data_IF_687452651520
#
_entry.id   IF_687452651520
#
_cell.length_a   1.000
_cell.length_b   1.000
_cell.length_c   1.000
_cell.angle_alpha   90.00
_cell.angle_beta   90.00
_cell.angle_gamma   90.00
#
_symmetry.space_group_name_H-M   'P 1'
#
loop_
_entity.id
_entity.type
_entity.pdbx_description
1 polymer ?
#
# COMPACT_ATOMS: atom_id res chain seq x y z
N UNK A 1 -27.59 2.12 -59.94
CA UNK A 1 -26.47 3.46 -59.49
C UNK A 1 -27.27 4.53 -58.69
N UNK A 2 -27.17 4.36 -57.31
CA UNK A 2 -27.70 4.81 -56.60
C UNK A 2 -27.14 7.00 -56.40
N UNK A 3 -27.73 7.64 -56.84
CA UNK A 3 -27.44 8.73 -56.93
C UNK A 3 -28.04 10.22 -56.03
N UNK A 4 -29.03 9.60 -55.42
CA UNK A 4 -29.59 10.06 -54.43
C UNK A 4 -28.68 10.07 -53.01
N UNK A 5 -28.38 11.45 -51.87
CA UNK A 5 -27.87 11.48 -50.67
C UNK A 5 -28.80 10.82 -50.13
N UNK A 6 -30.19 10.55 -49.82
CA UNK A 6 -31.29 9.30 -49.07
C UNK A 6 -30.95 7.96 -49.53
N UNK A 7 -30.09 7.90 -50.99
CA UNK A 7 -30.10 5.97 -51.43
C UNK A 7 -28.55 6.04 -50.85
N UNK A 8 -27.84 6.76 -50.73
CA UNK A 8 -26.48 7.09 -50.04
C UNK A 8 -26.32 6.65 -48.47
N UNK A 9 -27.46 7.44 -47.94
CA UNK A 9 -27.64 7.17 -46.22
C UNK A 9 -28.19 5.59 -46.27
N UNK A 10 -29.13 5.07 -47.04
CA UNK A 10 -29.81 3.75 -46.89
C UNK A 10 -28.97 2.90 -47.23
N UNK A 11 -27.97 2.81 -47.92
CA UNK A 11 -27.05 1.78 -48.45
C UNK A 11 -25.73 1.39 -47.38
N UNK A 12 -25.55 2.92 -46.96
CA UNK A 12 -24.48 3.01 -45.85
C UNK A 12 -25.08 2.26 -44.16
N UNK A 13 -26.01 2.71 -44.01
CA UNK A 13 -27.16 2.06 -42.97
C UNK A 13 -26.83 0.79 -42.88
N UNK A 14 -27.70 0.27 -44.03
CA UNK A 14 -27.54 -1.53 -44.60
C UNK A 14 -25.90 -2.03 -44.24
N UNK A 15 -25.39 -1.65 -44.71
CA UNK A 15 -23.63 -1.74 -44.73
C UNK A 15 -23.49 -2.03 -43.36
N UNK A 16 -23.28 -0.85 -42.90
CA UNK A 16 -22.74 -0.70 -41.23
C UNK A 16 -24.08 -1.71 -40.05
N UNK A 17 -24.92 -1.79 -40.35
CA UNK A 17 -25.92 -2.46 -39.74
C UNK A 17 -25.53 -4.21 -39.94
N UNK A 18 -25.13 -4.16 -41.15
CA UNK A 18 -24.55 -5.93 -41.14
C UNK A 18 -23.06 -6.09 -40.65
N UNK A 19 -22.34 -5.03 -40.93
CA UNK A 19 -20.98 -5.44 -40.68
C UNK A 19 -20.73 -5.61 -39.14
N UNK A 20 -21.70 -4.43 -38.45
CA UNK A 20 -21.40 -4.13 -37.12
C UNK A 20 -22.54 -4.31 -35.93
N UNK A 21 -23.64 -4.82 -36.82
CA UNK A 21 -24.91 -4.66 -36.06
C UNK A 21 -25.72 -3.59 -35.23
N UNK A 22 -24.62 -2.74 -35.35
CA UNK A 22 -25.32 -1.03 -35.15
C UNK A 22 -24.51 0.03 -35.71
N UNK A 23 -25.31 1.33 -36.20
CA UNK A 23 -24.74 2.60 -36.65
C UNK A 23 -23.75 3.47 -35.69
N UNK A 24 -22.48 3.48 -36.26
CA UNK A 24 -21.43 4.27 -35.45
C UNK A 24 -21.73 5.66 -36.39
N UNK A 25 -22.52 6.45 -35.84
CA UNK A 25 -22.38 7.96 -36.17
C UNK A 25 -20.86 8.60 -36.65
N UNK A 26 -19.38 7.95 -36.29
CA UNK A 26 -18.20 8.35 -36.71
C UNK A 26 -18.11 7.83 -38.07
N UNK A 27 -18.54 6.53 -38.22
CA UNK A 27 -18.41 5.61 -39.71
C UNK A 27 -18.98 5.89 -40.52
N UNK A 28 -20.58 6.41 -40.15
CA UNK A 28 -20.93 6.84 -41.34
C UNK A 28 -20.90 8.12 -41.88
N UNK A 29 -20.19 9.39 -40.91
CA UNK A 29 -19.83 10.63 -41.18
C UNK A 29 -18.38 10.04 -42.58
N UNK A 30 -17.75 9.21 -41.98
CA UNK A 30 -16.60 9.20 -43.27
C UNK A 30 -16.82 8.66 -44.23
N UNK A 31 -17.77 7.72 -44.17
CA UNK A 31 -18.15 6.94 -45.75
C UNK A 31 -19.05 7.99 -46.46
N UNK A 32 -19.49 9.10 -45.82
CA UNK A 32 -20.16 10.01 -46.53
C UNK A 32 -18.93 11.25 -46.27
N UNK A 33 -18.32 11.54 -46.17
CA UNK A 33 -16.97 12.52 -46.79
C UNK A 33 -16.05 12.28 -47.85
N UNK A 34 -16.02 10.74 -48.00
CA UNK A 34 -15.15 10.03 -48.98
C UNK A 34 -16.34 10.16 -50.24
N UNK A 35 -17.18 10.00 -50.22
CA UNK A 35 -18.36 10.16 -51.25
C UNK A 35 -18.49 12.14 -51.71
N UNK A 36 -18.18 12.64 -50.56
CA UNK A 36 -18.16 14.15 -50.88
C UNK A 36 -19.73 14.71 -50.15
N UNK A 37 -19.93 14.23 -49.25
CA UNK A 37 -21.35 14.18 -48.92
C UNK A 37 -20.78 15.10 -47.29
N UNK A 38 -21.33 16.12 -46.60
CA UNK A 38 -20.90 17.06 -45.90
C UNK A 38 -21.69 16.21 -44.46
N UNK A 39 -20.78 16.08 -42.90
CA UNK A 39 -20.93 15.54 -42.24
C UNK A 39 -21.83 15.76 -41.59
N UNK A 40 -22.97 14.63 -40.65
CA UNK A 40 -24.58 14.99 -40.62
C UNK A 40 -24.12 14.36 -39.13
N UNK A 41 -25.29 15.62 -38.19
CA UNK A 41 -24.90 15.41 -36.58
C UNK A 41 -25.50 14.12 -36.35
N UNK A 42 -25.55 14.05 -34.82
CA UNK A 42 -26.40 13.01 -33.86
C UNK A 42 -28.07 12.70 -33.85
N UNK A 43 -27.86 13.70 -34.28
CA UNK A 43 -29.50 14.15 -33.78
C UNK A 43 -30.37 14.27 -35.45
N UNK A 44 -29.83 14.97 -36.35
CA UNK A 44 -29.97 14.41 -37.63
C UNK A 44 -30.03 12.92 -38.73
N UNK A 45 -28.52 12.03 -37.46
CA UNK A 45 -28.87 10.72 -37.70
C UNK A 45 -30.01 9.82 -37.47
N UNK A 46 -30.79 10.44 -36.29
CA UNK A 46 -31.82 9.57 -35.98
C UNK A 46 -33.19 9.81 -36.75
N UNK A 47 -33.13 11.37 -37.60
CA UNK A 47 -33.85 11.81 -38.52
C UNK A 47 -34.39 11.64 -39.82
N UNK A 48 -32.81 10.83 -40.62
CA UNK A 48 -32.35 9.94 -40.81
C UNK A 48 -32.89 8.43 -41.29
N UNK A 49 -32.58 7.80 -39.88
CA UNK A 49 -33.20 6.81 -39.80
C UNK A 49 -34.48 6.37 -39.14
N UNK A 50 -35.32 7.52 -39.40
CA UNK A 50 -36.40 7.81 -39.07
C UNK A 50 -37.25 7.84 -40.68
N UNK A 51 -36.70 8.64 -41.46
CA UNK A 51 -36.72 8.69 -43.03
C UNK A 51 -36.29 7.34 -43.76
N UNK A 52 -35.72 6.77 -43.21
CA UNK A 52 -35.30 5.46 -44.20
C UNK A 52 -36.65 4.34 -43.80
N UNK A 53 -36.60 4.30 -42.19
CA UNK A 53 -38.11 3.58 -41.86
C UNK A 53 -39.37 3.40 -42.73
N UNK A 54 -39.89 4.90 -42.55
CA UNK A 54 -40.87 5.37 -43.01
C UNK A 54 -40.85 5.31 -44.92
N UNK A 55 -40.01 5.44 -45.68
CA UNK A 55 -39.66 5.42 -46.41
C UNK A 55 -39.62 4.13 -47.44
N UNK A 56 -40.40 3.36 -48.24
CA UNK A 56 -40.39 2.22 -48.17
C UNK A 56 -39.61 1.28 -49.58
N UNK A 57 -39.06 2.59 -50.16
CA UNK A 57 -38.18 2.26 -50.77
C UNK A 57 -36.68 2.53 -50.42
N UNK A 58 -36.20 3.60 -49.81
CA UNK A 58 -35.51 3.50 -48.78
C UNK A 58 -35.15 2.50 -48.24
N UNK A 59 -35.86 2.13 -47.29
CA UNK A 59 -36.32 1.06 -46.32
C UNK A 59 -36.17 -0.79 -47.24
N UNK A 60 -36.16 -0.32 -48.38
CA UNK A 60 -36.26 -1.54 -49.01
C UNK A 60 -34.25 -1.50 -49.45
N UNK A 61 -33.92 -0.76 -49.74
CA UNK A 61 -32.54 -0.38 -49.80
C UNK A 61 -31.92 -0.77 -48.97
N UNK A 62 -32.24 0.10 -48.15
CA UNK A 62 -30.90 -0.77 -46.66
C UNK A 62 -31.04 -1.92 -46.40
N UNK A 63 -32.21 -2.43 -46.51
CA UNK A 63 -32.68 -4.10 -46.44
C UNK A 63 -31.82 -4.90 -47.26
N UNK A 64 -31.96 -4.74 -48.61
CA UNK A 64 -31.43 -5.22 -50.26
C UNK A 64 -29.61 -5.22 -49.54
N UNK A 65 -29.03 -4.04 -49.12
CA UNK A 65 -27.64 -3.74 -48.49
C UNK A 65 -27.66 -4.69 -47.00
N UNK A 66 -28.14 -4.85 -46.28
CA UNK A 66 -28.30 -5.75 -45.34
C UNK A 66 -27.96 -7.67 -45.71
N UNK A 67 -28.64 -7.58 -46.64
CA UNK A 67 -28.68 -8.86 -47.15
C UNK A 67 -27.84 -9.28 -48.53
N UNK A 68 -26.66 -7.79 -48.77
CA UNK A 68 -25.42 -7.90 -49.59
C UNK A 68 -25.53 -7.68 -50.97
N UNK A 69 -27.12 -7.54 -51.44
CA UNK A 69 -27.26 -7.26 -52.72
C UNK A 69 -26.69 -6.02 -53.37
N UNK A 70 -26.64 -5.17 -52.56
CA UNK A 70 -26.35 -3.82 -52.78
C UNK A 70 -24.86 -3.48 -51.75
N UNK A 71 -24.11 -2.54 -52.10
CA UNK A 71 -22.90 -2.66 -51.42
C UNK A 71 -22.32 -1.20 -51.81
N UNK A 72 -21.30 -0.93 -50.74
CA UNK A 72 -20.54 0.60 -50.54
C UNK A 72 -20.13 0.54 -52.35
N UNK A 73 -19.71 -0.42 -53.41
CA UNK A 73 -19.13 0.01 -54.56
C UNK A 73 -20.30 0.25 -55.53
N UNK A 74 -21.37 0.18 -54.87
CA UNK A 74 -22.24 0.42 -55.62
C UNK A 74 -22.92 1.77 -55.79
N UNK A 75 -21.67 2.70 -54.84
CA UNK A 75 -21.90 4.27 -54.34
C UNK A 75 -20.75 4.67 -55.74
N UNK A 76 -21.31 5.91 -55.63
CA UNK A 76 -20.74 7.33 -56.46
C UNK A 76 -20.32 8.43 -56.11
N UNK A 77 -19.18 9.21 -55.80
CA UNK A 77 -19.20 9.97 -55.69
C UNK A 77 -20.12 10.84 -56.16
N UNK A 78 -19.78 12.19 -55.85
CA UNK A 78 -20.81 13.49 -56.21
C UNK A 78 -20.30 14.53 -57.48
N UNK A 79 -19.23 13.96 -58.14
CA UNK A 79 -18.43 13.78 -59.14
C UNK A 79 -18.88 12.57 -60.42
N UNK A 80 -19.66 11.44 -60.09
CA UNK A 80 -20.27 10.53 -60.54
C UNK A 80 -18.71 9.49 -60.82
N UNK A 81 -17.50 9.38 -59.66
CA UNK A 81 -16.30 8.05 -60.07
C UNK A 81 -17.06 7.44 -58.97
N UNK A 82 -16.68 5.95 -58.79
CA UNK A 82 -17.09 4.98 -58.12
C UNK A 82 -15.73 5.23 -56.84
N UNK A 83 -16.00 5.64 -55.44
CA UNK A 83 -15.26 5.77 -54.44
C UNK A 83 -14.66 4.82 -53.68
N UNK A 84 -15.52 3.79 -53.80
CA UNK A 84 -14.42 2.17 -52.95
C UNK A 84 -14.27 1.12 -54.32
N UNK A 85 -12.64 1.04 -54.43
CA UNK A 85 -12.18 -0.13 -54.87
C UNK A 85 -11.56 -1.05 -54.11
N UNK A 86 -11.90 -2.41 -54.29
CA UNK A 86 -11.81 -3.45 -53.09
C UNK A 86 -11.72 -3.21 -51.54
N UNK A 87 -11.04 -4.41 -51.04
CA UNK A 87 -10.95 -4.18 -49.57
C UNK A 87 -10.63 -2.81 -48.91
N UNK A 88 -10.00 -1.72 -49.31
CA UNK A 88 -10.04 -0.54 -49.01
C UNK A 88 -10.98 0.13 -47.77
N UNK A 89 -11.71 -0.16 -47.79
CA UNK A 89 -12.63 0.36 -46.55
C UNK A 89 -12.35 -0.17 -44.92
N UNK A 90 -11.98 -1.57 -45.62
CA UNK A 90 -11.86 -2.01 -43.89
C UNK A 90 -10.46 -1.50 -43.29
N UNK A 91 -9.23 -1.40 -44.07
CA UNK A 91 -8.09 -0.66 -43.44
C UNK A 91 -8.58 0.79 -43.04
N UNK A 92 -9.14 1.55 -44.06
CA UNK A 92 -9.84 2.97 -43.24
C UNK A 92 -10.73 2.72 -42.15
N UNK A 93 -11.18 1.99 -41.96
CA UNK A 93 -11.71 1.43 -40.41
C UNK A 93 -11.17 0.80 -39.44
N UNK A 94 -10.37 0.16 -39.71
CA UNK A 94 -9.51 -0.76 -38.96
C UNK A 94 -7.93 0.48 -37.90
N UNK A 95 -7.53 1.12 -38.92
CA UNK A 95 -6.76 2.30 -38.27
C UNK A 95 -6.63 2.98 -37.42
N UNK A 96 -8.58 3.81 -37.36
CA UNK A 96 -9.06 4.39 -36.78
C UNK A 96 -9.67 3.52 -35.35
N UNK A 97 -9.50 2.34 -35.29
CA UNK A 97 -10.22 2.00 -33.85
C UNK A 97 -8.81 1.47 -32.89
N UNK A 98 -7.57 0.78 -33.65
CA UNK A 98 -6.37 0.84 -33.30
C UNK A 98 -5.59 2.23 -32.80
N UNK A 99 -6.21 3.39 -33.27
CA UNK A 99 -6.02 4.76 -32.50
C UNK A 99 -6.37 5.12 -31.47
N UNK A 100 -7.89 4.85 -31.70
CA UNK A 100 -8.50 5.37 -30.18
C UNK A 100 -8.69 4.27 -29.19
N UNK A 101 -8.06 3.17 -29.51
CA UNK A 101 -7.74 1.96 -28.33
C UNK A 101 -6.85 2.43 -27.61
N UNK A 102 -5.24 2.63 -28.48
CA UNK A 102 -4.29 3.38 -28.11
C UNK A 102 -4.68 4.62 -27.42
N UNK A 103 -5.50 5.62 -27.61
CA UNK A 103 -5.64 6.59 -27.12
C UNK A 103 -6.58 6.40 -25.97
N UNK A 104 -7.42 5.63 -25.59
CA UNK A 104 -8.37 5.36 -24.25
C UNK A 104 -7.28 4.43 -23.50
N UNK A 105 -5.98 3.80 -23.39
CA UNK A 105 -5.09 2.99 -22.98
C UNK A 105 -4.38 4.26 -22.68
N UNK A 106 -3.60 5.26 -23.30
CA UNK A 106 -3.09 6.56 -22.98
C UNK A 106 -3.91 7.14 -21.70
N UNK A 107 -4.87 7.62 -21.75
CA UNK A 107 -6.15 8.21 -20.72
C UNK A 107 -5.83 7.33 -19.77
N UNK A 108 -6.09 5.90 -20.02
CA UNK A 108 -6.34 5.19 -18.21
C UNK A 108 -5.20 5.28 -17.40
N UNK A 109 -3.67 5.34 -18.67
CA UNK A 109 -2.94 5.92 -17.96
C UNK A 109 -2.54 6.61 -17.02
N UNK A 110 -2.92 7.77 -17.66
CA UNK A 110 -2.76 9.37 -17.14
C UNK A 110 -3.73 9.26 -16.13
N UNK A 111 -5.23 9.11 -16.19
CA UNK A 111 -5.62 8.48 -15.02
C UNK A 111 -5.27 8.34 -14.20
N UNK A 112 -4.43 7.34 -14.21
CA UNK A 112 -3.93 6.13 -12.71
C UNK A 112 -3.16 7.02 -12.21
N UNK A 113 -2.02 7.67 -13.04
CA UNK A 113 -0.92 8.58 -12.41
C UNK A 113 -1.53 9.84 -11.20
N UNK A 114 -2.40 10.54 -12.35
CA UNK A 114 -3.49 11.46 -11.34
C UNK A 114 -4.20 10.93 -9.95
N UNK A 115 -4.88 10.28 -10.39
CA UNK A 115 -5.30 9.39 -9.52
C UNK A 115 -4.43 9.02 -7.96
N UNK A 116 -3.31 8.17 -8.35
CA UNK A 116 -2.00 8.24 -7.01
C UNK A 116 -1.62 9.50 -7.01
N UNK A 117 -1.28 10.60 -7.57
CA UNK A 117 -0.98 11.77 -6.78
C UNK A 117 -2.25 12.02 -5.90
N UNK A 118 -3.48 12.39 -6.49
CA UNK A 118 -4.20 13.21 -5.67
C UNK A 118 -4.80 12.33 -3.96
N UNK A 119 -4.58 11.07 -4.47
CA UNK A 119 -4.27 10.13 -3.15
C UNK A 119 -3.36 10.36 -2.56
N UNK A 120 -2.04 10.48 -2.90
CA UNK A 120 -1.12 11.30 -1.96
C UNK A 120 -0.84 12.49 -1.38
N UNK A 121 -1.52 13.65 -2.29
CA UNK A 121 -2.07 15.09 -1.61
C UNK A 121 -3.15 14.45 -0.29
N UNK A 122 -3.98 13.45 -0.25
CA UNK A 122 -5.12 13.79 0.48
C UNK A 122 -4.55 12.95 1.59
N UNK A 123 -3.81 11.92 1.42
CA UNK A 123 -3.04 10.81 2.45
C UNK A 123 -1.72 12.39 3.24
N UNK A 124 -1.14 13.33 2.61
CA UNK A 124 -0.27 14.09 3.32
C UNK A 124 -1.22 15.40 3.96
N UNK A 125 -2.12 15.90 3.24
CA UNK A 125 -3.42 16.91 3.97
C UNK A 125 -3.51 15.76 5.07
N UNK A 126 -4.66 14.94 5.32
CA UNK A 126 -5.28 13.89 6.23
C UNK A 126 -3.83 13.94 7.45
N UNK A 127 -2.62 13.36 7.42
CA UNK A 127 -2.29 13.25 8.04
C UNK A 127 -1.46 14.28 8.74
N UNK A 128 -1.17 15.58 8.24
CA UNK A 128 -0.86 16.70 8.74
C UNK A 128 -2.25 17.06 9.86
N UNK A 129 -3.10 17.13 8.95
CA UNK A 129 -4.41 17.21 10.18
C UNK A 129 -4.69 16.43 11.70
N UNK A 130 -4.52 14.84 11.14
CA UNK A 130 -4.28 13.70 12.42
C UNK A 130 -3.19 14.27 13.22
N UNK A 131 -1.59 14.00 13.03
CA UNK A 131 -0.86 14.47 13.58
C UNK A 131 -1.10 15.57 14.60
N UNK A 132 -1.48 17.09 13.91
CA UNK A 132 -1.82 18.01 14.80
C UNK A 132 -2.84 17.48 15.73
N UNK A 133 -4.01 16.76 15.72
CA UNK A 133 -5.06 16.28 16.39
C UNK A 133 -4.23 15.27 17.71
N UNK A 134 -4.24 14.18 17.26
CA UNK A 134 -3.04 13.44 18.28
C UNK A 134 -2.39 13.63 18.89
N UNK A 135 -1.69 14.58 18.51
CA UNK A 135 -0.39 15.10 19.38
C UNK A 135 -0.79 16.17 20.40
N UNK A 136 -2.04 16.24 20.98
CA UNK A 136 -2.27 17.43 21.82
C UNK A 136 -2.49 16.20 23.01
N UNK A 137 -3.12 15.09 22.96
CA UNK A 137 -3.19 14.23 23.95
C UNK A 137 -2.19 13.45 24.33
N UNK A 138 -1.86 12.97 25.31
CA UNK A 138 -1.46 11.32 25.30
C UNK A 138 -2.33 9.87 24.83
N UNK A 139 -1.72 9.07 24.29
CA UNK A 139 -2.65 8.10 24.32
C UNK A 139 -1.93 6.67 25.61
N UNK A 140 -0.80 7.18 25.92
CA UNK A 140 -0.29 6.50 26.98
C UNK A 140 0.07 7.08 28.39
N UNK A 141 -0.27 7.05 29.73
CA UNK A 141 0.02 8.11 30.54
C UNK A 141 1.69 8.43 31.23
N UNK A 142 2.20 9.28 31.25
CA UNK A 142 3.52 9.50 31.84
C UNK A 142 3.70 8.78 33.20
N UNK A 143 4.77 8.74 33.76
CA UNK A 143 4.99 8.55 34.56
C UNK A 143 6.41 8.29 35.55
N UNK A 144 6.62 9.03 37.11
CA UNK A 144 7.80 9.61 37.38
C UNK A 144 8.53 8.50 38.24
N UNK A 145 9.71 8.16 38.33
CA UNK A 145 10.35 7.09 38.77
C UNK A 145 11.85 7.47 38.57
N UNK A 146 12.97 7.38 39.53
CA UNK A 146 14.02 7.26 40.13
C UNK A 146 15.48 6.26 40.43
N UNK A 147 15.63 5.63 39.67
CA UNK A 147 16.93 4.50 40.01
C UNK A 147 18.13 5.15 39.55
N UNK A 148 19.69 4.26 40.23
CA UNK A 148 20.81 4.75 39.53
C UNK A 148 21.34 3.33 38.93
N UNK A 149 22.95 3.66 39.13
CA UNK A 149 23.49 3.30 37.65
C UNK A 149 24.31 1.93 37.98
N UNK A 150 24.13 0.87 36.70
CA UNK A 150 24.51 -0.41 36.13
C UNK A 150 25.50 -0.85 34.48
N UNK A 151 26.06 -1.46 34.60
CA UNK A 151 26.46 -2.18 33.38
C UNK A 151 25.47 -2.29 32.64
N UNK A 152 24.48 -2.64 32.26
CA UNK A 152 23.41 -3.67 31.57
C UNK A 152 22.24 -2.43 30.94
N UNK A 153 21.98 -3.07 29.80
CA UNK A 153 20.81 -2.28 28.77
C UNK A 153 19.99 -2.67 28.49
N UNK A 154 18.72 -2.21 28.83
CA UNK A 154 17.48 -3.22 27.95
C UNK A 154 17.23 -2.63 26.75
N UNK A 155 16.51 -3.27 25.83
CA UNK A 155 16.59 -3.63 24.30
C UNK A 155 15.29 -3.81 24.75
N UNK A 156 14.05 -2.77 24.28
CA UNK A 156 12.61 -3.08 24.27
C UNK A 156 12.29 -3.24 22.66
N UNK A 157 11.98 -4.86 22.27
CA UNK A 157 11.65 -4.80 20.66
C UNK A 157 9.79 -4.70 20.45
N UNK A 158 9.26 -3.71 19.81
CA UNK A 158 8.12 -3.85 19.51
C UNK A 158 8.01 -4.01 18.24
N UNK A 159 7.14 -4.95 18.00
CA UNK A 159 6.79 -5.01 16.14
C UNK A 159 5.27 -5.26 16.17
N UNK A 160 5.04 -5.45 14.65
CA UNK A 160 3.78 -5.78 14.34
C UNK A 160 2.61 -5.08 15.01
N UNK A 161 2.58 -3.88 15.01
CA UNK A 161 1.53 -3.41 15.87
C UNK A 161 0.13 -3.10 14.74
N UNK A 162 -0.16 -3.03 13.76
CA UNK A 162 -0.67 -2.83 13.15
C UNK A 162 -2.35 -2.26 12.97
N UNK A 163 -1.15 -0.99 13.61
CA UNK A 163 -2.69 0.10 13.75
C UNK A 163 -3.63 0.15 12.61
N UNK A 164 -4.83 0.15 13.00
CA UNK A 164 -5.83 0.23 12.50
C UNK A 164 -6.28 -1.22 12.19
N UNK A 165 -5.91 -2.15 12.82
CA UNK A 165 -6.31 -3.42 12.47
C UNK A 165 -7.41 -3.65 13.24
N UNK A 166 -9.11 -4.43 12.86
CA UNK A 166 -9.62 -4.91 13.55
C UNK A 166 -9.69 -6.33 13.55
N UNK A 167 -10.01 -7.17 14.62
CA UNK A 167 -10.71 -8.66 14.68
C UNK A 167 -11.34 -8.86 15.29
N UNK A 168 -12.44 -9.43 15.14
CA UNK A 168 -13.89 -9.67 15.79
C UNK A 168 -14.03 -11.03 15.89
N UNK A 169 -13.08 -11.96 15.90
CA UNK A 169 -12.41 -13.16 16.52
C UNK A 169 -13.38 -13.58 17.67
N UNK A 170 -14.02 -14.81 17.90
CA UNK A 170 -14.26 -15.93 19.17
C UNK A 170 -12.78 -15.52 20.13
N UNK A 171 -11.93 -15.98 19.61
CA UNK A 171 -10.57 -16.36 20.38
C UNK A 171 -9.90 -15.31 20.34
N UNK A 172 -10.30 -14.10 19.69
CA UNK A 172 -9.10 -12.98 20.21
C UNK A 172 -9.60 -11.87 19.63
N UNK A 173 -9.80 -11.18 20.60
CA UNK A 173 -9.88 -9.48 20.03
C UNK A 173 -8.99 -8.71 19.63
N UNK A 174 -9.00 -8.58 18.98
CA UNK A 174 -8.17 -6.44 18.48
C UNK A 174 -8.58 -5.89 17.66
N UNK A 175 -8.13 -4.61 18.50
CA UNK A 175 -8.62 -3.01 18.44
C UNK A 175 -7.25 -1.74 18.54
N UNK A 176 -7.82 -0.79 18.19
CA UNK A 176 -6.93 0.46 18.28
C UNK A 176 -6.31 0.68 20.34
N UNK A 177 -7.62 0.23 20.96
CA UNK A 177 -7.89 0.13 22.08
C UNK A 177 -7.76 -0.95 23.06
N UNK A 178 -7.58 -1.89 22.39
CA UNK A 178 -6.57 -3.59 23.18
C UNK A 178 -5.46 -3.31 23.08
N UNK A 179 -4.91 -2.48 21.53
CA UNK A 179 -3.64 -2.58 21.81
C UNK A 179 -2.80 -1.63 22.62
N UNK A 180 -3.38 -0.17 22.76
CA UNK A 180 -3.28 0.96 23.91
C UNK A 180 -3.20 0.29 25.21
N UNK A 181 -4.09 -0.54 25.79
CA UNK A 181 -4.10 -1.42 26.72
C UNK A 181 -3.09 -2.27 26.94
N UNK A 182 -2.65 -3.16 26.16
CA UNK A 182 -1.71 -3.82 25.82
C UNK A 182 -0.31 -3.76 25.63
N UNK A 183 -0.04 -2.25 25.30
CA UNK A 183 1.20 -1.50 25.44
C UNK A 183 1.51 -0.98 26.64
N UNK A 184 0.40 -0.75 27.71
CA UNK A 184 0.40 -0.27 29.25
C UNK A 184 0.89 -1.25 29.96
N UNK A 185 0.06 -1.89 30.09
CA UNK A 185 0.65 -3.41 30.27
C UNK A 185 2.39 -3.93 30.39
N UNK A 186 2.37 -4.07 28.61
CA UNK A 186 4.19 -3.79 28.26
C UNK A 186 4.94 -3.06 28.91
N UNK A 187 4.45 -1.33 29.40
CA UNK A 187 5.54 -0.09 29.85
C UNK A 187 5.27 -1.24 31.23
N UNK A 188 3.89 -1.01 31.57
CA UNK A 188 4.18 -2.09 33.50
C UNK A 188 5.30 -2.99 33.59
N UNK A 189 5.38 -3.74 32.68
CA UNK A 189 6.70 -4.90 33.02
C UNK A 189 7.95 -4.59 32.72
N UNK A 190 7.90 -3.28 31.26
CA UNK A 190 9.15 -2.58 31.25
C UNK A 190 9.53 -1.87 32.65
N UNK A 191 9.06 -1.04 33.21
CA UNK A 191 9.43 -0.17 34.59
C UNK A 191 9.24 -1.07 35.95
N UNK A 192 9.40 -1.64 35.73
CA UNK A 192 9.68 -3.47 36.49
C UNK A 192 10.90 -3.98 36.33
N UNK A 193 11.27 -3.97 35.43
CA UNK A 193 12.46 -4.65 34.95
C UNK A 193 13.62 -3.84 35.14
N UNK A 194 12.93 -2.26 34.67
CA UNK A 194 14.37 -0.92 34.56
C UNK A 194 14.88 -0.73 36.24
N UNK A 195 13.28 -0.78 37.07
CA UNK A 195 13.99 -1.04 38.65
C UNK A 195 14.56 -2.05 39.55
N UNK A 196 14.04 -3.39 38.56
CA UNK A 196 14.65 -4.56 39.22
C UNK A 196 15.68 -4.95 38.99
N UNK A 197 16.46 -4.22 37.68
CA UNK A 197 17.59 -4.10 36.87
C UNK A 197 18.66 -3.38 37.52
N UNK A 198 18.13 -2.46 37.46
CA UNK A 198 18.56 -0.62 38.34
C UNK A 198 19.66 -0.24 36.48
N UNK A 199 18.56 -0.47 35.46
CA UNK A 199 18.75 0.20 34.27
C UNK A 199 19.06 1.13 33.82
N UNK A 200 20.09 1.74 33.44
CA UNK A 200 20.32 3.41 32.82
C UNK A 200 19.72 3.39 31.32
N UNK A 201 20.58 2.38 30.56
CA UNK A 201 20.57 2.61 29.29
C UNK A 201 19.15 2.18 28.47
N UNK A 202 18.25 2.65 27.62
CA UNK A 202 17.02 1.88 27.26
C UNK A 202 17.51 2.14 25.58
N UNK A 203 17.33 1.08 24.98
CA UNK A 203 17.14 1.07 23.40
C UNK A 203 15.96 0.29 22.86
N UNK A 204 14.78 1.46 22.27
CA UNK A 204 13.05 0.82 21.78
C UNK A 204 13.80 0.53 20.21
N UNK A 205 13.49 -0.68 19.65
CA UNK A 205 13.48 -1.03 18.39
C UNK A 205 12.28 -1.33 18.03
N UNK A 206 11.52 -0.67 16.88
CA UNK A 206 10.20 -0.90 16.62
C UNK A 206 10.82 -1.51 15.30
N UNK A 207 10.52 -3.17 15.16
CA UNK A 207 10.45 -4.19 14.17
C UNK A 207 9.83 -3.94 12.65
N UNK A 208 9.39 -2.84 12.40
CA UNK A 208 8.39 -2.71 11.38
C UNK A 208 6.32 -3.54 11.51
N UNK A 209 5.97 -2.89 10.12
CA UNK A 209 4.61 -2.91 10.25
C UNK A 209 3.63 -2.02 11.87
N UNK A 210 4.17 -0.81 11.49
CA UNK A 210 3.52 -0.45 12.32
C UNK A 210 1.83 0.18 12.16
N UNK A 211 1.18 0.16 11.02
CA UNK A 211 0.07 -0.36 10.00
C UNK A 211 -0.40 -1.04 9.70
N UNK A 212 -2.07 -1.05 10.39
CA UNK A 212 -2.15 -2.60 9.17
C UNK A 212 -2.25 -2.46 7.46
N UNK A 213 -2.41 -0.75 6.99
CA UNK A 213 -2.20 -0.28 5.53
C UNK A 213 -4.20 -1.08 5.27
N UNK A 214 -4.48 0.02 4.27
CA UNK A 214 -6.05 -0.02 3.82
C UNK A 214 -6.13 -0.90 2.69
N UNK A 215 -5.36 -1.06 1.55
CA UNK A 215 -5.41 -1.37 0.39
C UNK A 215 -4.10 -2.64 -0.17
N UNK A 216 -3.26 -3.02 1.01
CA UNK A 216 -2.59 -3.78 0.03
C UNK A 216 -3.95 -5.43 -0.24
N UNK A 217 -4.67 -5.86 0.48
CA UNK A 217 -5.17 -6.93 -0.26
C UNK A 217 -6.50 -6.38 -1.05
N UNK A 218 -6.79 -6.76 -2.15
CA UNK A 218 -7.21 -6.15 -3.27
C UNK A 218 -8.88 -6.19 -3.13
N UNK A 219 -9.69 -6.53 -1.87
CA UNK A 219 -11.05 -6.94 -1.70
C UNK A 219 -11.46 -6.61 -0.36
N UNK A 220 -10.86 -6.81 0.84
CA UNK A 220 -11.64 -6.86 2.46
C UNK A 220 -10.74 -6.32 3.21
N UNK A 221 -9.27 -5.69 3.09
CA UNK A 221 -8.89 -5.29 3.98
C UNK A 221 -9.55 -3.85 4.57
N UNK A 222 -9.48 -2.74 4.13
CA UNK A 222 -10.76 -1.62 3.85
C UNK A 222 -11.49 -1.72 4.83
N UNK A 223 -12.09 -3.37 5.00
CA UNK A 223 -13.76 -3.57 5.57
C UNK A 223 -12.92 -3.92 7.21
N UNK A 224 -11.61 -4.45 7.58
CA UNK A 224 -11.53 -4.87 9.03
C UNK A 224 -10.16 -3.65 9.30
N UNK A 225 -10.26 -2.30 8.62
CA UNK A 225 -9.61 -1.49 9.02
C UNK A 225 -10.50 -0.30 9.89
N UNK A 226 -10.02 0.24 11.18
CA UNK A 226 -10.37 0.56 11.77
C UNK A 226 -10.40 2.37 11.64
N UNK A 227 -9.63 3.04 10.74
CA UNK A 227 -9.04 3.83 10.41
C UNK A 227 -8.64 4.32 8.88
N UNK A 228 -8.47 5.28 8.58
CA UNK A 228 -8.20 5.54 7.58
C UNK A 228 -6.23 6.15 7.53
N UNK A 229 -5.60 5.44 6.06
CA UNK A 229 -4.31 5.82 6.32
C UNK A 229 -3.54 6.68 6.98
N UNK A 230 -4.44 7.83 6.98
CA UNK A 230 -3.66 9.01 7.78
C UNK A 230 -3.54 8.57 9.04
N UNK A 231 -5.01 8.67 9.63
CA UNK A 231 -5.03 8.22 11.05
C UNK A 231 -3.87 6.75 11.72
N UNK A 232 -4.01 5.97 11.03
CA UNK A 232 -3.09 4.91 11.31
C UNK A 232 -1.71 5.45 11.80
N UNK A 233 -0.99 6.34 10.79
CA UNK A 233 0.16 6.72 10.79
C UNK A 233 0.50 7.83 11.70
N UNK A 234 -0.75 8.84 11.95
CA UNK A 234 -0.73 9.79 12.49
C UNK A 234 -0.78 8.74 14.09
N UNK A 235 -1.94 8.03 14.35
CA UNK A 235 -1.79 7.40 16.09
C UNK A 235 -0.34 6.87 16.34
N UNK A 236 0.03 5.86 15.59
CA UNK A 236 1.34 5.05 15.27
C UNK A 236 2.54 5.91 15.61
N UNK A 237 2.53 7.24 15.04
CA UNK A 237 3.31 7.78 15.85
C UNK A 237 3.11 8.65 17.05
N UNK A 238 1.89 8.74 17.27
CA UNK A 238 2.06 9.31 19.10
C UNK A 238 1.94 8.16 19.90
N UNK A 239 1.57 6.72 19.80
CA UNK A 239 2.14 5.67 20.28
C UNK A 239 3.58 5.41 20.55
N UNK A 240 4.36 5.58 19.42
CA UNK A 240 5.60 5.57 19.61
C UNK A 240 6.17 6.43 20.37
N UNK A 241 5.65 7.92 20.07
CA UNK A 241 6.59 9.60 21.13
C UNK A 241 5.95 8.90 22.44
N UNK A 242 4.61 8.06 22.56
CA UNK A 242 4.25 8.40 24.14
C UNK A 242 4.90 7.10 25.09
N UNK A 243 5.39 6.16 24.03
CA UNK A 243 6.66 5.12 24.57
C UNK A 243 7.93 5.66 25.00
N UNK A 244 8.08 6.67 23.59
CA UNK A 244 9.32 7.10 23.90
C UNK A 244 9.79 7.71 25.27
N UNK A 245 8.84 8.97 25.17
CA UNK A 245 8.19 9.78 26.28
C UNK A 245 8.24 8.53 27.98
N UNK A 246 7.89 7.83 27.71
CA UNK A 246 7.38 6.77 28.98
C UNK A 246 8.49 6.62 29.50
N UNK A 247 9.52 5.87 28.78
CA UNK A 247 11.07 5.33 28.91
C UNK A 247 12.14 6.11 29.27
N UNK A 248 11.84 7.35 28.46
CA UNK A 248 12.56 8.14 29.06
C UNK A 248 12.55 8.86 30.29
N UNK A 249 11.56 8.69 30.61
CA UNK A 249 11.01 8.81 32.11
C UNK A 249 11.21 8.60 33.12
N UNK A 250 11.82 7.07 32.45
CA UNK A 250 12.10 6.24 33.47
C UNK A 250 13.53 5.77 34.03
N UNK A 251 14.09 6.61 33.39
CA UNK A 251 15.48 6.06 33.23
C UNK A 251 16.68 7.51 33.25
N UNK A 252 17.62 7.19 34.02
CA UNK A 252 18.59 8.44 34.02
C UNK A 252 19.49 8.34 32.76
N UNK A 253 19.75 7.08 31.90
CA UNK A 253 21.08 7.18 31.18
C UNK A 253 20.48 7.65 29.92
N UNK A 254 20.98 6.62 28.55
CA UNK A 254 20.34 7.24 27.12
C UNK A 254 19.28 6.14 26.60
N UNK A 255 18.44 7.38 26.35
CA UNK A 255 17.28 6.34 25.46
C UNK A 255 17.31 6.57 24.22
N UNK A 256 17.78 5.29 23.17
CA UNK A 256 17.97 5.20 21.78
C UNK A 256 16.74 4.91 21.35
N UNK A 257 16.61 5.01 19.63
CA UNK A 257 15.30 4.71 19.51
C UNK A 257 15.50 4.41 18.01
N UNK A 258 15.21 3.18 17.59
CA UNK A 258 14.95 2.84 16.06
C UNK A 258 14.12 2.23 15.46
N UNK A 259 13.77 2.38 14.18
CA UNK A 259 12.32 2.13 13.08
C UNK A 259 13.03 1.35 11.66
N UNK A 260 12.27 0.20 11.61
CA UNK A 260 12.33 -0.55 10.41
C UNK A 260 10.99 -0.21 9.70
N UNK A 261 11.04 -0.19 8.23
CA UNK A 261 9.78 -0.66 7.92
C UNK A 261 9.90 -1.80 7.46
N UNK A 262 8.50 -2.62 7.73
CA UNK A 262 7.74 -3.66 7.03
C UNK A 262 7.06 -3.83 6.31
N UNK A 263 6.32 -4.88 5.53
CA UNK A 263 5.59 -5.03 4.62
C UNK A 263 4.36 -4.42 4.29
N UNK A 264 3.90 -4.17 5.56
CA UNK A 264 2.66 -3.10 5.59
C UNK A 264 2.74 -2.09 5.91
N UNK A 265 3.75 -1.35 5.83
CA UNK A 265 4.76 -0.17 5.95
C UNK A 265 4.64 0.45 4.50
N UNK A 266 4.06 -0.33 3.67
CA UNK A 266 4.54 0.46 1.89
C UNK A 266 3.62 1.18 2.01
N UNK A 267 3.77 2.49 0.96
CA UNK A 267 2.59 3.28 0.72
C UNK A 267 2.10 2.64 -0.55
N UNK A 268 2.73 2.11 -1.28
CA UNK A 268 2.68 1.11 -2.57
C UNK A 268 1.94 -0.54 -2.17
N UNK A 269 0.78 -0.39 -1.98
CA UNK A 269 -0.31 -1.72 -1.09
C UNK A 269 0.85 -3.02 -2.28
N UNK A 270 0.24 -2.83 -3.33
CA UNK A 270 0.84 -3.81 -4.30
C UNK A 270 2.26 -3.86 -4.33
N UNK A 271 2.70 -5.56 -4.01
CA UNK A 271 4.20 -5.86 -3.37
C UNK A 271 5.11 -5.49 -4.85
N UNK A 272 4.66 -5.56 -6.07
CA UNK A 272 5.00 -6.06 -7.89
C UNK A 272 5.53 -4.19 -7.88
N UNK A 273 4.76 -3.36 -7.43
CA UNK A 273 5.29 -2.06 -7.61
C UNK A 273 6.39 -1.45 -6.53
N UNK A 274 6.50 -2.03 -5.45
CA UNK A 274 7.05 -1.37 -4.23
C UNK A 274 8.44 -0.40 -4.89
N UNK A 275 8.36 1.00 -4.72
CA UNK A 275 9.37 1.81 -4.32
C UNK A 275 10.13 1.47 -3.19
N UNK A 276 11.79 1.43 -3.07
CA UNK A 276 12.38 1.36 -1.99
C UNK A 276 12.80 2.70 -1.02
N UNK A 277 12.16 2.52 0.13
CA UNK A 277 12.30 3.58 0.65
C UNK A 277 11.26 4.06 1.04
N UNK A 278 9.80 4.00 0.01
CA UNK A 278 8.74 4.52 0.15
C UNK A 278 7.54 3.97 1.14
N UNK A 279 7.74 4.33 2.79
CA UNK A 279 6.91 3.24 3.30
C UNK A 279 6.72 4.58 4.77
N UNK A 280 5.60 4.52 5.33
CA UNK A 280 5.73 4.80 6.40
C UNK A 280 6.27 4.69 7.83
N UNK A 281 7.05 4.07 7.92
CA UNK A 281 8.13 4.10 8.64
C UNK A 281 9.35 5.30 8.20
N UNK A 282 9.32 5.00 7.05
CA UNK A 282 10.09 6.01 6.79
C UNK A 282 9.66 8.22 7.20
N UNK A 283 7.86 7.73 7.20
CA UNK A 283 7.40 9.18 6.97
C UNK A 283 7.21 9.19 8.55
N UNK A 284 7.35 8.41 9.42
CA UNK A 284 7.52 8.57 10.96
C UNK A 284 9.02 8.78 11.36
N UNK A 285 9.73 8.23 10.55
CA UNK A 285 11.11 8.42 10.99
C UNK A 285 11.33 9.75 11.07
N UNK A 286 11.01 10.56 9.53
CA UNK A 286 11.20 11.43 9.37
C UNK A 286 10.79 13.05 10.47
N UNK A 287 9.32 12.54 10.78
CA UNK A 287 8.30 13.01 11.65
C UNK A 287 9.38 13.21 12.91
N UNK A 288 9.82 12.14 13.83
CA UNK A 288 10.43 11.91 14.92
C UNK A 288 11.43 12.99 14.48
N UNK A 289 12.07 12.39 13.84
CA UNK A 289 13.43 13.58 13.89
C UNK A 289 13.29 15.17 13.41
N UNK A 290 12.12 15.44 12.74
CA UNK A 290 11.53 16.92 12.52
C UNK A 290 11.48 17.34 14.29
N UNK A 291 10.92 16.24 15.00
CA UNK A 291 9.71 16.90 16.34
C UNK A 291 11.40 17.14 17.33
N UNK A 292 12.57 16.27 16.84
CA UNK A 292 13.30 16.41 18.08
C UNK A 292 14.38 17.53 17.48
N UNK A 293 14.34 18.02 15.97
CA UNK A 293 15.17 19.35 15.65
C UNK A 293 14.45 20.72 15.87
N UNK A 294 13.15 20.43 16.40
CA UNK A 294 11.87 21.24 16.60
C UNK A 294 12.20 21.94 18.44
N UNK A 295 12.81 20.86 19.29
CA UNK A 295 12.95 20.67 20.40
C UNK A 295 11.33 19.96 21.23
N UNK A 296 10.57 19.38 20.72
CA UNK A 296 9.59 18.27 20.83
C UNK A 296 9.99 16.78 21.80
N UNK A 297 10.69 16.64 20.97
CA UNK A 297 11.78 15.63 21.78
C UNK A 297 12.95 15.91 21.95
N UNK A 298 13.34 15.54 23.21
CA UNK A 298 14.99 15.91 24.01
C UNK A 298 15.12 14.72 24.36
N UNK A 299 16.36 15.17 24.57
CA UNK A 299 17.45 13.46 25.59
C UNK A 299 17.39 12.42 25.11
N UNK A 300 17.27 11.84 23.55
CA UNK A 300 16.77 10.71 22.74
C UNK A 300 17.74 10.41 21.62
N UNK A 301 18.22 9.91 21.96
CA UNK A 301 18.85 9.32 20.57
C UNK A 301 18.29 8.58 19.04
N UNK A 302 17.77 9.32 18.32
CA UNK A 302 17.38 8.47 17.21
C UNK A 302 18.05 8.30 15.74
N UNK A 303 17.86 6.89 15.68
CA UNK A 303 18.99 6.49 14.90
C UNK A 303 17.99 6.56 13.10
N UNK A 304 19.02 7.21 12.48
CA UNK A 304 18.76 7.90 11.45
C UNK A 304 18.92 6.74 10.02
N UNK A 305 18.28 6.25 9.87
CA UNK A 305 18.84 4.84 8.52
C UNK A 305 17.59 5.32 7.44
N UNK A 306 16.98 6.27 7.58
CA UNK A 306 16.51 6.97 5.87
C UNK A 306 17.02 6.50 4.47
N UNK A 307 18.44 6.18 4.80
CA UNK A 307 19.00 5.56 3.44
C UNK A 307 18.53 4.12 3.57
N UNK A 308 18.41 3.51 4.09
CA UNK A 308 18.03 1.91 4.28
C UNK A 308 16.99 1.66 5.05
N UNK A 309 15.76 2.29 5.09
CA UNK A 309 14.36 2.14 6.04
C UNK A 309 14.12 0.62 6.59
N UNK A 310 14.69 -0.19 5.76
CA UNK A 310 14.38 -1.72 5.74
C UNK A 310 15.29 -2.19 7.14
N UNK A 311 17.11 -1.68 7.32
CA UNK A 311 17.73 -2.25 8.01
C UNK A 311 17.96 -1.49 9.01
N UNK A 312 18.65 -1.12 9.97
CA UNK A 312 19.66 -0.55 10.79
C UNK A 312 20.51 -1.79 11.40
N UNK A 313 21.92 -1.20 12.14
CA UNK A 313 22.99 -1.97 13.08
C UNK A 313 22.77 -1.17 14.32
N UNK A 314 22.67 -1.71 15.33
CA UNK A 314 23.32 -0.84 16.45
C UNK A 314 23.87 -1.29 17.75
N UNK A 315 24.83 -1.15 18.64
CA UNK A 315 25.93 -1.50 18.84
C UNK A 315 25.28 -1.33 20.36
N UNK A 316 24.76 -2.47 21.12
CA UNK A 316 23.83 -2.33 22.38
C UNK A 316 25.32 -3.04 23.43
N UNK A 317 25.79 -2.09 24.38
CA UNK A 317 26.90 -2.13 24.93
C UNK A 317 28.06 -3.17 24.16
N UNK A 318 28.44 -3.92 24.11
CA UNK A 318 29.32 -4.93 23.12
C UNK A 318 29.10 -6.08 22.42
N UNK A 319 27.91 -6.26 22.44
CA UNK A 319 26.27 -6.88 21.41
C UNK A 319 26.45 -5.74 19.98
N UNK A 320 26.68 -6.26 18.53
CA UNK A 320 26.28 -6.07 17.30
C UNK A 320 25.18 -6.33 16.98
N UNK A 321 23.90 -5.42 17.12
CA UNK A 321 22.54 -5.74 17.01
C UNK A 321 22.16 -5.30 15.16
N UNK A 322 21.79 -6.56 14.88
CA UNK A 322 21.09 -5.94 12.92
C UNK A 322 19.42 -6.39 13.47
N UNK A 323 18.89 -4.92 12.97
CA UNK A 323 16.85 -5.17 13.23
C UNK A 323 16.66 -5.37 11.80
N UNK A 324 15.91 -5.73 11.46
CA UNK A 324 15.07 -6.03 9.96
C UNK A 324 13.85 -6.57 9.77
N UNK A 325 12.77 -6.22 9.42
CA UNK A 325 11.41 -6.79 9.64
C UNK A 325 11.14 -8.41 9.41
N UNK A 326 11.56 -9.07 8.22
CA UNK A 326 12.22 -9.98 7.89
C UNK A 326 11.58 -10.68 6.76
N UNK A 327 10.56 -9.77 6.33
CA UNK A 327 9.85 -9.89 5.43
C UNK A 327 10.66 -10.86 3.97
N UNK A 328 11.81 -10.60 3.47
CA UNK A 328 13.11 -10.92 2.67
C UNK A 328 13.65 -12.28 2.89
N UNK A 329 13.21 -12.64 4.28
CA UNK A 329 14.20 -13.81 4.97
C UNK A 329 13.66 -14.85 4.66
N UNK A 330 13.64 -15.94 3.84
CA UNK A 330 13.02 -17.19 3.42
C UNK A 330 13.64 -18.46 4.06
N UNK A 331 13.10 -19.33 4.43
CA UNK A 331 13.96 -20.66 4.82
C UNK A 331 14.08 -20.68 6.18
N UNK A 332 14.47 -22.21 6.88
CA UNK A 332 15.31 -22.37 7.66
C UNK A 332 17.08 -22.19 7.55
N UNK A 333 17.37 -21.45 8.58
CA UNK A 333 18.60 -21.61 7.92
C UNK A 333 19.26 -20.20 8.91
N UNK A 334 20.40 -20.52 8.63
CA UNK A 334 21.39 -18.74 9.09
C UNK A 334 21.28 -17.61 8.21
N UNK A 335 20.07 -16.67 8.98
CA UNK A 335 19.90 -15.83 8.37
C UNK A 335 20.76 -14.49 8.50
N UNK A 336 21.32 -14.51 9.78
CA UNK A 336 22.80 -13.60 9.77
C UNK A 336 23.49 -13.30 8.99
N UNK A 337 24.00 -14.42 8.24
CA UNK A 337 25.27 -14.17 7.60
C UNK A 337 23.91 -13.65 5.93
N UNK A 338 23.10 -13.04 5.98
CA UNK A 338 22.14 -12.80 4.55
C UNK A 338 22.29 -11.42 5.33
N UNK A 339 22.47 -11.27 6.25
CA UNK A 339 22.85 -9.19 6.67
C UNK A 339 23.73 -8.79 7.31
N UNK A 340 25.07 -9.57 7.68
CA UNK A 340 26.09 -9.60 7.62
C UNK A 340 27.14 -8.75 5.81
N UNK A 341 26.82 -8.21 5.95
CA UNK A 341 27.48 -8.10 4.47
C UNK A 341 28.82 -6.96 5.05
N UNK A 342 28.64 -5.87 5.83
CA UNK A 342 30.26 -5.23 5.97
C UNK A 342 30.38 -5.03 7.68
N UNK A 343 29.38 -5.02 8.64
CA UNK A 343 29.20 -4.95 9.96
C UNK A 343 28.89 -6.80 10.34
N UNK A 344 29.64 -6.83 11.67
CA UNK A 344 30.10 -7.85 12.13
C UNK A 344 28.34 -8.15 12.85
N UNK A 345 27.52 -9.12 13.35
CA UNK A 345 25.97 -9.37 13.75
C UNK A 345 26.37 -10.21 14.80
N UNK A 346 26.33 -9.67 16.34
CA UNK A 346 26.10 -10.81 17.09
C UNK A 346 24.34 -11.09 17.23
N UNK A 347 23.90 -10.66 17.15
CA UNK A 347 22.29 -10.39 17.55
C UNK A 347 21.43 -9.71 16.25
N UNK A 348 20.62 -11.11 15.35
CA UNK A 348 19.71 -10.61 14.44
C UNK A 348 18.46 -10.59 15.00
N UNK A 349 17.55 -9.40 15.07
CA UNK A 349 15.88 -8.87 15.13
C UNK A 349 15.40 -9.16 14.09
N UNK A 350 14.40 -10.16 13.95
CA UNK A 350 13.18 -9.80 13.42
C UNK A 350 11.84 -9.63 13.61
N UNK A 351 10.47 -9.93 13.07
CA UNK A 351 9.11 -9.39 13.12
C UNK A 351 8.51 -10.34 12.36
N UNK A 352 7.35 -9.84 11.77
CA UNK A 352 6.95 -10.05 10.72
C UNK A 352 5.85 -11.78 10.76
N UNK A 353 6.19 -12.91 11.61
CA UNK A 353 5.86 -14.20 11.61
C UNK A 353 4.81 -14.16 12.89
N UNK A 354 4.42 -13.03 13.72
CA UNK A 354 3.91 -12.74 15.02
C UNK A 354 4.07 -13.77 16.42
N UNK A 355 5.13 -14.46 15.90
CA UNK A 355 5.55 -15.33 17.28
C UNK A 355 6.82 -15.11 17.43
N UNK A 356 7.29 -15.82 18.87
CA UNK A 356 8.48 -15.50 19.55
C UNK A 356 9.22 -16.72 18.84
N UNK A 357 10.70 -16.16 17.94
CA UNK A 357 11.43 -17.46 18.22
C UNK A 357 13.23 -17.19 18.89
N UNK A 358 13.59 -17.85 19.00
CA UNK A 358 15.30 -17.40 19.92
C UNK A 358 15.39 -18.45 19.58
N UNK A 359 16.81 -18.61 17.86
CA UNK A 359 17.42 -19.91 17.20
C UNK A 359 19.01 -19.44 17.39
N UNK A 360 19.82 -19.63 17.58
CA UNK A 360 21.45 -19.80 17.68
C UNK A 360 21.49 -20.37 16.30
N UNK A 361 23.00 -19.39 15.59
CA UNK A 361 22.95 -19.63 14.03
C UNK A 361 24.47 -19.41 14.52
N UNK A 362 25.15 -19.53 13.80
CA UNK A 362 26.66 -19.22 13.58
C UNK A 362 27.37 -18.53 14.94
N UNK A 363 27.79 -20.03 15.76
CA UNK A 363 28.69 -19.59 16.81
C UNK A 363 28.02 -19.06 18.08
N UNK A 364 28.42 -17.79 18.54
CA UNK A 364 27.35 -17.19 19.68
C UNK A 364 26.27 -16.45 18.98
N UNK A 365 26.25 -16.28 17.57
CA UNK A 365 24.96 -15.57 16.94
C UNK A 365 23.87 -16.00 16.87
N UNK A 366 23.10 -14.83 17.32
CA UNK A 366 21.60 -15.55 17.80
C UNK A 366 20.44 -14.67 17.17
N UNK A 367 19.61 -15.11 16.55
CA UNK A 367 18.20 -14.52 15.27
C UNK A 367 16.96 -15.08 16.66
N UNK A 368 16.80 -13.62 16.94
CA UNK A 368 15.45 -13.19 18.00
C UNK A 368 14.56 -12.74 16.97
N UNK A 369 13.57 -13.85 16.76
CA UNK A 369 12.06 -13.19 16.18
C UNK A 369 10.96 -12.39 17.03
N UNK A 370 10.78 -11.45 17.31
CA UNK A 370 9.39 -10.49 17.75
C UNK A 370 8.37 -11.23 17.14
N UNK A 371 7.36 -11.29 18.56
CA UNK A 371 6.30 -11.61 18.26
C UNK A 371 5.21 -10.18 18.07
N UNK A 372 3.62 -10.30 17.91
CA UNK A 372 2.93 -9.26 17.92
C UNK A 372 2.13 -9.38 19.31
N UNK A 373 1.55 -7.84 19.43
CA UNK A 373 0.64 -7.44 20.19
C UNK A 373 -0.86 -8.33 19.57
N UNK A 374 -0.82 -8.81 18.35
CA UNK A 374 -2.04 -9.44 17.77
C UNK A 374 -1.42 -11.05 17.75
N UNK A 375 -2.23 -11.82 18.81
CA UNK A 375 -2.39 -13.43 18.63
C UNK A 375 -3.30 -14.23 18.05
N UNK A 376 -3.31 -15.33 17.87
CA UNK A 376 -4.44 -16.32 17.11
C UNK A 376 -5.32 -15.62 16.59
N UNK A 377 -5.78 -15.66 15.21
CA UNK A 377 -6.82 -15.00 14.20
C UNK A 377 -7.39 -15.78 13.15
N UNK A 378 -7.62 -15.28 12.69
CA UNK A 378 -8.55 -16.13 11.26
C UNK A 378 -8.00 -15.99 10.29
N UNK A 379 -6.56 -15.10 10.58
CA UNK A 379 -5.42 -15.44 9.15
C UNK A 379 -5.01 -16.20 9.52
N UNK A 380 -3.88 -16.73 10.96
CA UNK A 380 -3.43 -17.64 11.08
C UNK A 380 -4.27 -18.73 11.03
N UNK A 381 -5.56 -18.58 11.33
CA UNK A 381 -6.21 -20.01 11.03
C UNK A 381 -6.44 -20.69 9.69
N UNK A 382 -6.46 -20.26 8.97
CA UNK A 382 -6.72 -20.52 7.46
C UNK A 382 -5.47 -21.00 6.88
N UNK A 383 -4.28 -19.98 7.42
CA UNK A 383 -2.98 -20.59 7.03
C UNK A 383 -2.62 -21.70 8.01
N UNK A 384 -3.25 -22.25 8.72
CA UNK A 384 -3.13 -23.58 10.08
C UNK A 384 -1.81 -23.15 10.52
N UNK A 385 -1.14 -22.03 11.17
CA UNK A 385 -0.16 -21.31 11.78
C UNK A 385 -0.96 -21.68 13.12
N UNK A 386 0.57 -21.44 14.17
CA UNK A 386 0.15 -22.03 15.57
C UNK A 386 -0.76 -20.80 16.42
N UNK A 387 -1.25 -21.20 17.25
CA UNK A 387 -1.94 -20.46 18.26
C UNK A 387 -1.03 -19.79 19.45
N UNK A 388 -1.44 -18.35 19.07
CA UNK A 388 -0.27 -17.97 19.99
C UNK A 388 -1.17 -16.86 20.11
N UNK A 389 -0.18 -16.72 21.85
CA UNK A 389 -0.97 -15.51 22.94
C UNK A 389 -0.19 -13.91 22.81
N UNK A 390 -0.95 -12.82 22.54
CA UNK A 390 -0.32 -11.92 22.30
C UNK A 390 1.19 -11.10 23.25
N UNK A 391 2.23 -11.40 22.57
CA UNK A 391 3.29 -10.57 23.18
C UNK A 391 4.10 -9.77 22.31
N UNK A 392 5.25 -9.66 23.86
CA UNK A 392 6.17 -8.55 22.88
C UNK A 392 7.79 -8.98 23.68
N UNK A 393 8.86 -8.51 23.19
CA UNK A 393 9.95 -9.31 23.73
C UNK A 393 10.76 -8.06 24.18
N UNK A 394 11.65 -8.54 25.31
CA UNK A 394 12.45 -7.84 25.77
C UNK A 394 14.12 -8.37 26.00
N UNK A 395 15.23 -7.86 25.61
CA UNK A 395 16.84 -8.39 25.48
C UNK A 395 17.02 -7.32 26.69
N UNK A 396 17.94 -8.37 27.60
CA UNK A 396 18.95 -7.54 28.65
C UNK A 396 20.17 -7.76 28.05
N UNK A 397 20.76 -6.97 28.05
CA UNK A 397 22.38 -7.03 27.37
C UNK A 397 23.67 -6.62 28.23
N UNK A 398 24.44 -7.50 28.46
CA UNK A 398 25.79 -7.20 29.21
C UNK A 398 27.27 -6.79 28.38
N UNK A 399 27.78 -5.91 29.39
CA UNK A 399 29.20 -5.77 28.37
C UNK A 399 30.02 -7.08 28.29
N UNK A 400 29.56 -8.31 28.52
CA UNK A 400 30.01 -9.77 28.29
C UNK A 400 29.00 -9.79 27.43
N UNK A 401 28.27 -9.35 26.48
CA UNK A 401 27.90 -9.98 25.74
C UNK A 401 26.38 -11.02 25.82
N UNK A 402 26.54 -11.32 27.35
CA UNK A 402 25.21 -12.07 27.59
C UNK A 402 23.76 -11.54 27.34
N UNK A 403 22.73 -12.52 26.67
CA UNK A 403 21.63 -12.12 25.89
C UNK A 403 20.81 -12.89 26.86
N UNK A 404 19.99 -12.25 27.57
CA UNK A 404 18.53 -12.61 28.61
C UNK A 404 17.51 -11.89 27.70
N UNK A 405 16.51 -12.79 27.12
CA UNK A 405 15.02 -12.21 26.36
C UNK A 405 14.23 -12.89 27.42
N UNK A 406 13.20 -11.92 27.93
CA UNK A 406 12.28 -12.30 28.01
C UNK A 406 10.78 -11.89 27.27
N UNK A 407 9.69 -12.69 27.58
CA UNK A 407 9.01 -12.56 26.63
C UNK A 407 7.62 -12.02 27.61
N UNK A 408 6.75 -10.73 27.52
CA UNK A 408 5.82 -10.22 28.39
C UNK A 408 4.50 -10.42 27.51
N UNK A 409 3.83 -11.10 28.20
CA UNK A 409 2.39 -11.85 27.52
C UNK A 409 1.07 -10.84 27.62
N UNK A 410 0.59 -10.44 26.95
CA UNK A 410 -0.34 -9.42 26.94
C UNK A 410 -1.74 -9.64 26.74
N UNK A 411 -2.45 -10.24 27.17
CA UNK A 411 -3.65 -11.25 27.00
C UNK A 411 -4.47 -11.06 28.08
#
# INVERSE_FOLDING_TARGET
>A
MYKSVEEVYAIVFGVLAKDEGKIVSSKFNKILNEIGIDRVSVNDLKDISEMIHEDGYLNGLKNDAILGKVSLKDLESVEGKKVFKDNNYLDTVSTYIVENEKRLSNLRELRKHQKSGAYMEMLMEGLKQDLVRELKDPIIEERDIVLGHTDKELVLLLSDFHVGFTSRDLDNKYNFEVLSNRLKKYLDEVQTIIFDADIDDVSIFFVGDLVEHTNMRDVNQAFDTEFTMSEQIAKGTRLLLDIIKNVSDMVDGTVTFGIVAGNHDRLQGNKNHKIYNDSVAYIVLDSLLCMQENGVINDVNIIDNREDIYKFYHKVKNTNICVTHGDSLKGKGNNINKVEVKENVDVLVTGHVHHFNATQEDFHKTHVVASSPIGFNNYSKELNLSRTSPSQQMLLVDSSKNLTIKTVFLD
#
